data_IF_477941904205
#
_entry.id   IF_477941904205
#
_cell.length_a   1.000
_cell.length_b   1.000
_cell.length_c   1.000
_cell.angle_alpha   90.00
_cell.angle_beta   90.00
_cell.angle_gamma   90.00
#
_symmetry.space_group_name_H-M   'P 1'
#
loop_
_entity.id
_entity.type
_entity.pdbx_description
1 polymer ?
#
# COMPACT_ATOMS: atom_id res chain seq x y z
N UNK A 1 -0.48 6.45 -15.34
CA UNK A 1 -2.10 5.95 -15.89
C UNK A 1 -2.62 7.83 -16.02
N UNK A 2 -3.68 7.72 -16.88
CA UNK A 2 -4.33 8.91 -17.08
C UNK A 2 -4.75 9.18 -15.71
N UNK A 3 -4.65 10.55 -15.20
CA UNK A 3 -5.68 11.55 -13.83
C UNK A 3 -6.87 11.04 -14.14
N UNK A 4 -7.53 11.15 -13.03
CA UNK A 4 -9.01 10.94 -12.43
C UNK A 4 -9.76 12.56 -12.95
N UNK A 5 -10.41 12.62 -13.84
CA UNK A 5 -11.64 13.82 -14.34
C UNK A 5 -12.86 13.40 -13.92
N UNK A 6 -13.55 14.56 -13.50
CA UNK A 6 -15.05 13.94 -13.05
C UNK A 6 -16.07 14.00 -14.34
N UNK A 7 -15.61 13.98 -15.76
CA UNK A 7 -16.18 14.09 -16.99
C UNK A 7 -15.39 12.46 -17.58
N UNK A 8 -14.64 12.21 -17.47
CA UNK A 8 -14.01 10.87 -17.76
C UNK A 8 -12.62 10.13 -16.40
N UNK A 9 -13.39 9.67 -15.77
CA UNK A 9 -12.38 8.94 -14.35
C UNK A 9 -11.84 8.13 -14.60
N UNK A 10 -11.69 7.45 -15.51
CA UNK A 10 -10.85 6.71 -16.38
C UNK A 10 -11.14 5.15 -15.16
N UNK A 11 -9.91 4.82 -14.91
CA UNK A 11 -9.35 3.49 -14.02
C UNK A 11 -10.08 4.01 -13.01
N UNK A 12 -9.73 4.93 -12.38
CA UNK A 12 -10.39 5.14 -11.19
C UNK A 12 -11.72 4.92 -10.94
N UNK A 13 -12.38 5.66 -11.31
CA UNK A 13 -14.10 5.24 -11.36
C UNK A 13 -14.27 4.01 -11.50
N UNK A 14 -13.39 2.92 -11.55
CA UNK A 14 -13.91 1.49 -11.12
C UNK A 14 -13.71 1.60 -9.33
N UNK A 15 -13.45 2.79 -8.48
CA UNK A 15 -13.43 2.30 -7.40
C UNK A 15 -14.95 2.16 -6.97
N UNK A 16 -15.05 3.52 -7.55
CA UNK A 16 -17.10 3.45 -6.90
C UNK A 16 -18.08 2.57 -7.75
N UNK A 17 -17.80 2.01 -8.88
CA UNK A 17 -18.41 1.25 -9.61
C UNK A 17 -19.28 0.10 -9.00
N UNK A 18 -20.59 0.25 -9.54
CA UNK A 18 -21.99 -1.17 -9.56
C UNK A 18 -21.97 -1.60 -10.45
N UNK A 19 -21.40 -1.52 -11.78
CA UNK A 19 -21.26 -2.12 -12.46
C UNK A 19 -20.17 -3.60 -12.82
N UNK A 20 -20.19 -4.02 -11.62
CA UNK A 20 -19.19 -4.99 -12.09
C UNK A 20 -20.50 -6.53 -12.29
N UNK A 21 -19.52 -7.70 -13.28
CA UNK A 21 -19.94 -8.59 -12.97
C UNK A 21 -20.47 -9.29 -11.61
N UNK A 22 -21.40 -10.29 -11.70
CA UNK A 22 -21.60 -10.73 -10.01
C UNK A 22 -20.15 -11.78 -10.14
N UNK A 23 -20.15 -11.84 -8.70
CA UNK A 23 -18.86 -12.29 -8.23
C UNK A 23 -17.47 -11.66 -8.58
N UNK A 24 -17.42 -11.03 -8.84
CA UNK A 24 -16.03 -10.14 -9.00
C UNK A 24 -15.99 -8.99 -8.07
N UNK A 25 -14.65 -8.81 -7.52
CA UNK A 25 -14.92 -7.49 -6.54
C UNK A 25 -13.11 -6.73 -6.74
N UNK A 26 -12.74 -5.84 -6.90
CA UNK A 26 -11.84 -5.10 -7.32
C UNK A 26 -11.09 -4.55 -6.46
N UNK A 27 -9.68 -5.32 -6.84
CA UNK A 27 -8.51 -5.10 -6.08
C UNK A 27 -7.58 -4.24 -6.69
N UNK A 28 -6.94 -2.91 -5.54
CA UNK A 28 -6.12 -1.78 -6.42
C UNK A 28 -4.93 -1.97 -5.36
N UNK A 29 -3.88 -1.91 -5.92
CA UNK A 29 -2.42 -1.28 -5.04
C UNK A 29 -2.10 -0.45 -4.75
N UNK A 30 -1.67 0.10 -3.59
CA UNK A 30 -1.51 1.57 -3.03
C UNK A 30 -0.30 1.20 -2.73
N UNK A 31 0.40 2.38 -2.86
CA UNK A 31 2.19 2.64 -2.55
C UNK A 31 1.50 3.75 -1.05
N UNK A 32 2.00 3.15 0.08
CA UNK A 32 1.29 3.74 1.11
C UNK A 32 3.08 4.72 1.80
N UNK A 33 3.83 5.26 1.12
CA UNK A 33 5.09 5.56 1.74
C UNK A 33 5.30 6.94 1.77
N UNK A 34 4.23 7.71 1.83
CA UNK A 34 4.35 9.24 1.70
C UNK A 34 4.74 9.79 0.46
N UNK A 35 5.21 9.40 -0.39
CA UNK A 35 6.16 9.78 -1.61
C UNK A 35 5.21 9.24 -2.77
N UNK A 36 4.83 7.87 -2.69
CA UNK A 36 4.33 8.19 -3.90
C UNK A 36 2.58 8.39 -4.05
N UNK A 37 2.09 8.18 -3.20
CA UNK A 37 0.92 8.54 -2.82
C UNK A 37 0.95 9.85 -1.98
N UNK A 38 0.10 11.20 -1.90
CA UNK A 38 -0.41 11.47 -1.42
C UNK A 38 -1.43 11.03 -0.24
N UNK A 39 -1.43 11.36 1.47
CA UNK A 39 -2.31 11.29 1.83
C UNK A 39 -3.73 11.38 2.12
N UNK A 40 -4.12 12.61 1.41
CA UNK A 40 -6.01 12.70 0.63
C UNK A 40 -6.07 11.25 -0.53
N UNK A 41 -5.03 11.35 -1.28
CA UNK A 41 -5.66 10.03 -2.55
C UNK A 41 -5.68 9.00 -1.54
N UNK A 42 -4.21 8.40 -0.13
CA UNK A 42 -5.06 7.51 0.20
C UNK A 42 -6.53 7.31 1.36
N UNK A 43 -6.76 8.50 1.67
CA UNK A 43 -8.53 8.78 2.35
C UNK A 43 -9.37 8.49 1.47
N UNK A 44 -9.42 9.57 0.23
CA UNK A 44 -10.70 9.11 -0.86
C UNK A 44 -10.32 7.73 -1.64
N UNK A 45 -9.19 6.85 -1.68
CA UNK A 45 -9.53 5.63 -2.10
C UNK A 45 -10.10 4.62 -1.35
N UNK A 46 -9.56 5.00 0.16
CA UNK A 46 -9.92 3.70 1.42
C UNK A 46 -11.42 4.26 1.27
N UNK A 47 -12.34 5.26 1.56
CA UNK A 47 -13.25 5.64 1.78
C UNK A 47 -14.39 4.86 0.45
N UNK A 48 -13.59 4.93 -0.96
CA UNK A 48 -14.25 4.52 -2.13
C UNK A 48 -14.73 2.73 -1.79
N UNK A 49 -13.32 2.29 -1.47
CA UNK A 49 -13.23 0.87 -1.99
C UNK A 49 -12.83 0.52 -0.81
N UNK A 50 -12.74 0.41 0.73
CA UNK A 50 -11.83 -0.10 1.73
C UNK A 50 -11.78 -1.25 1.40
N UNK A 51 -12.50 -2.44 0.92
CA UNK A 51 -12.38 -3.93 0.65
C UNK A 51 -11.27 -4.31 -0.80
N UNK A 52 -11.08 -3.54 -1.34
CA UNK A 52 -10.40 -3.67 -2.54
C UNK A 52 -8.92 -3.17 -2.08
N UNK A 53 -8.97 -2.48 -1.18
CA UNK A 53 -7.23 -2.01 -0.86
C UNK A 53 -6.61 -3.12 -0.60
N UNK A 54 -5.25 -3.04 -1.24
CA UNK A 54 -4.67 -4.01 -1.23
C UNK A 54 -2.84 -2.94 -1.60
N UNK A 55 -2.21 -2.89 0.73
CA UNK A 55 -0.98 -2.48 0.81
C UNK A 55 0.34 -3.10 -0.31
N UNK A 56 1.12 -2.32 -1.28
CA UNK A 56 2.12 -2.96 -1.76
C UNK A 56 3.13 -1.49 -1.49
N UNK A 57 4.25 -2.47 -1.63
CA UNK A 57 5.54 -1.73 -0.89
C UNK A 57 6.23 -1.15 -2.56
N UNK A 58 6.09 -2.00 -3.82
CA UNK A 58 6.76 -1.30 -5.22
C UNK A 58 8.21 -1.59 -5.27
N UNK A 59 9.11 -2.01 -3.57
CA UNK A 59 10.17 -2.16 -3.58
C UNK A 59 11.27 -2.36 -4.48
N UNK A 60 12.09 -1.65 -4.57
CA UNK A 60 13.72 -1.81 -5.49
C UNK A 60 14.26 -2.70 -4.24
N UNK A 61 15.24 -3.21 -5.15
CA UNK A 61 16.51 -4.27 -4.57
C UNK A 61 17.35 -3.36 -3.42
N UNK A 62 17.34 -2.02 -4.02
CA UNK A 62 17.99 -1.09 -2.63
C UNK A 62 17.20 -0.72 -1.38
N UNK A 63 16.14 -1.32 -1.46
CA UNK A 63 15.48 -0.96 -0.19
C UNK A 63 16.44 -2.36 1.13
N UNK A 64 17.10 -0.93 2.20
CA UNK A 64 17.53 -1.36 3.17
C UNK A 64 18.87 -1.32 3.16
N UNK A 65 20.16 -0.76 1.46
CA UNK A 65 21.47 -0.57 1.27
C UNK A 65 21.57 0.57 1.56
N UNK A 66 20.90 1.50 2.05
CA UNK A 66 21.24 2.76 2.16
C UNK A 66 21.17 4.02 0.75
N UNK A 67 21.77 5.03 1.21
CA UNK A 67 21.70 6.30 0.13
C UNK A 67 22.77 6.12 -1.00
N UNK A 68 22.47 6.29 -2.14
CA UNK A 68 23.54 5.83 -3.27
C UNK A 68 23.12 5.57 -4.40
N UNK A 69 23.78 5.00 -5.71
CA UNK A 69 23.32 4.57 -6.65
C UNK A 69 23.69 2.87 -6.71
N UNK A 70 21.82 2.19 -7.25
CA UNK A 70 21.46 1.25 -7.25
C UNK A 70 21.41 0.64 -8.80
N UNK A 71 20.75 -0.28 -9.00
CA UNK A 71 20.53 -0.84 -9.84
C UNK A 71 18.84 -1.73 -9.91
N UNK A 72 17.98 -1.23 -11.05
CA UNK A 72 16.94 -2.38 -10.99
C UNK A 72 17.09 -3.06 -12.70
N UNK A 73 17.38 -4.08 -12.38
CA UNK A 73 18.20 -4.88 -13.69
C UNK A 73 19.09 -4.13 -14.66
N UNK A 74 18.57 -3.06 -15.77
CA UNK A 74 19.76 -2.06 -16.50
C UNK A 74 19.38 -0.87 -16.35
N UNK A 75 18.38 -0.89 -15.22
CA UNK A 75 18.48 1.03 -14.90
C UNK A 75 19.61 1.15 -13.93
N UNK A 76 19.89 2.31 -14.01
CA UNK A 76 20.84 2.92 -12.46
C UNK A 76 19.37 3.42 -12.28
N UNK A 77 19.50 3.43 -10.57
CA UNK A 77 18.48 4.07 -9.63
C UNK A 77 19.82 4.65 -8.72
N UNK A 78 18.94 5.97 -8.29
CA UNK A 78 19.96 6.99 -7.00
C UNK A 78 18.83 6.78 -6.07
N UNK A 79 19.00 6.00 -4.62
CA UNK A 79 18.54 6.74 -3.54
C UNK A 79 18.86 7.82 -3.07
N UNK A 80 17.78 8.79 -2.36
CA UNK A 80 18.37 9.59 -1.33
C UNK A 80 16.71 9.51 -0.35
N UNK A 81 17.30 9.56 1.09
CA UNK A 81 16.61 9.26 1.88
C UNK A 81 15.52 8.01 1.62
N UNK A 82 14.38 8.59 1.35
CA UNK A 82 12.74 7.55 1.51
C UNK A 82 12.63 7.53 -0.04
N UNK A 83 13.40 7.70 -0.90
CA UNK A 83 12.91 7.89 -2.63
C UNK A 83 14.27 7.19 -3.24
N UNK A 84 13.52 6.58 -4.10
CA UNK A 84 14.20 5.93 -5.46
C UNK A 84 14.17 6.79 -7.07
N UNK A 85 14.65 7.28 -7.25
CA UNK A 85 14.98 7.58 -8.63
C UNK A 85 15.56 7.26 -9.87
N UNK A 86 15.09 7.43 -10.85
CA UNK A 86 16.00 7.16 -11.93
C UNK A 86 17.13 8.03 -12.14
N UNK A 87 18.47 7.33 -12.23
CA UNK A 87 19.77 8.23 -12.06
C UNK A 87 19.65 9.14 -12.85
N UNK A 88 19.96 10.44 -12.33
CA UNK A 88 19.73 12.04 -13.21
C UNK A 88 18.47 12.49 -13.31
N UNK A 89 17.43 12.03 -13.07
CA UNK A 89 16.40 12.66 -12.97
C UNK A 89 15.67 12.70 -11.94
N UNK A 90 13.89 13.18 -11.74
CA UNK A 90 13.17 13.20 -10.22
C UNK A 90 12.26 11.96 -11.06
N UNK A 91 12.09 11.48 -11.43
CA UNK A 91 11.20 10.18 -12.03
C UNK A 91 11.32 9.15 -10.77
N UNK A 92 10.30 9.18 -10.14
CA UNK A 92 10.68 7.79 -9.29
C UNK A 92 11.02 6.30 -9.47
N UNK A 93 11.29 5.46 -9.39
CA UNK A 93 11.66 4.27 -9.86
C UNK A 93 11.14 3.20 -8.34
N UNK A 94 9.98 2.48 -8.13
CA UNK A 94 9.55 1.64 -7.13
C UNK A 94 9.97 3.05 -5.93
N UNK A 95 9.85 1.79 -4.57
CA UNK A 95 10.06 2.55 -3.42
C UNK A 95 10.98 1.73 -2.52
N UNK A 96 11.56 2.66 -1.23
CA UNK A 96 12.63 1.76 -0.27
C UNK A 96 11.42 1.65 0.81
N UNK A 97 10.57 2.10 0.59
CA UNK A 97 9.72 1.77 1.92
C UNK A 97 9.27 0.14 2.11
N UNK A 98 9.47 -0.27 3.39
CA UNK A 98 9.01 -1.45 4.05
C UNK A 98 7.73 -1.67 4.20
N UNK A 99 7.07 -3.05 4.05
CA UNK A 99 5.35 -3.07 4.43
C UNK A 99 5.41 -2.37 6.10
N UNK A 100 5.87 -2.65 7.12
CA UNK A 100 5.33 -2.07 8.44
C UNK A 100 5.42 -0.67 8.40
N UNK A 101 6.35 0.08 7.48
CA UNK A 101 6.13 1.65 7.04
C UNK A 101 5.10 1.62 6.47
N UNK A 102 4.41 1.09 5.28
CA UNK A 102 3.49 1.35 4.52
C UNK A 102 2.31 1.17 5.72
N UNK A 103 2.22 0.37 6.33
CA UNK A 103 1.06 0.31 7.01
C UNK A 103 1.24 0.96 7.81
N UNK A 104 1.41 1.49 8.85
CA UNK A 104 1.86 2.54 9.82
C UNK A 104 1.74 3.87 8.91
N UNK A 105 2.02 4.43 7.68
CA UNK A 105 1.59 5.53 7.14
C UNK A 105 0.21 5.45 6.17
N UNK A 106 -0.40 4.56 6.18
CA UNK A 106 -1.45 4.16 5.63
C UNK A 106 -2.39 4.68 6.84
N UNK A 107 -2.52 3.86 8.29
CA UNK A 107 -3.03 3.81 9.43
C UNK A 107 -2.93 5.63 9.78
N UNK A 108 -1.86 6.12 10.05
CA UNK A 108 -1.92 7.89 10.34
C UNK A 108 -2.76 8.55 9.08
N UNK A 109 -1.95 8.45 7.68
CA UNK A 109 -2.94 9.37 7.00
C UNK A 109 -4.27 9.18 7.16
N UNK A 110 -5.23 7.68 7.02
CA UNK A 110 -6.55 7.82 7.21
C UNK A 110 -7.64 7.44 8.07
N UNK A 111 -6.74 7.12 9.48
CA UNK A 111 -7.28 7.34 10.27
C UNK A 111 -8.08 6.02 10.63
N UNK A 112 -8.00 5.27 9.76
CA UNK A 112 -8.74 3.78 9.64
C UNK A 112 -8.36 2.70 10.96
N UNK A 113 -8.86 1.86 11.18
CA UNK A 113 -8.65 1.29 12.68
C UNK A 113 -7.62 -0.03 12.04
N UNK A 114 -6.75 -0.75 13.02
CA UNK A 114 -5.33 -1.21 13.40
C UNK A 114 -5.59 -2.38 12.00
N UNK A 115 -7.16 -2.97 12.40
CA UNK A 115 -7.80 -4.29 11.38
C UNK A 115 -7.44 -4.25 10.21
N UNK A 116 -7.95 -2.58 9.80
CA UNK A 116 -8.26 -2.71 8.68
C UNK A 116 -7.09 -2.06 7.48
N UNK A 117 -5.90 -1.74 8.06
CA UNK A 117 -4.18 -1.46 7.50
C UNK A 117 -3.79 -2.37 7.84
N UNK A 118 -3.86 -3.34 8.55
CA UNK A 118 -3.95 -5.08 8.59
C UNK A 118 -4.07 -5.75 7.49
N UNK A 119 -5.68 -5.62 7.36
CA UNK A 119 -6.67 -6.90 6.26
C UNK A 119 -5.60 -5.86 5.01
N UNK A 120 -6.02 -4.55 4.63
CA UNK A 120 -5.22 -4.29 3.79
C UNK A 120 -3.72 -4.76 3.08
N UNK A 121 -2.95 -4.85 4.22
CA UNK A 121 -1.53 -5.74 3.58
C UNK A 121 -1.51 -7.41 3.62
N UNK A 122 -2.63 -8.19 3.87
CA UNK A 122 -2.63 -9.65 4.44
C UNK A 122 -3.97 -10.02 4.01
N UNK A 123 -5.34 -9.76 4.16
CA UNK A 123 -6.29 -10.40 4.11
C UNK A 123 -6.68 -10.14 2.75
N UNK A 124 -6.62 -8.61 1.96
CA UNK A 124 -7.01 -8.46 0.60
C UNK A 124 -6.09 -8.95 -0.25
N UNK A 125 -5.02 -8.64 -0.12
CA UNK A 125 -3.87 -9.62 -1.17
C UNK A 125 -4.06 -11.10 -0.78
N UNK A 126 -4.21 -11.74 0.06
CA UNK A 126 -5.28 -13.00 -0.09
C UNK A 126 -6.17 -13.16 -0.61
N UNK A 127 -7.31 -12.63 -0.36
CA UNK A 127 -8.52 -12.40 -0.84
C UNK A 127 -8.08 -12.32 -2.87
N UNK A 128 -7.43 -11.66 -3.06
CA UNK A 128 -7.08 -11.18 -4.09
C UNK A 128 -6.19 -12.52 -5.39
N UNK A 129 -5.92 -13.13 -4.26
CA UNK A 129 -5.32 -14.75 -4.96
C UNK A 129 -5.59 -15.24 -4.52
N UNK A 130 -6.49 -15.64 -4.11
CA UNK A 130 -7.95 -16.91 -4.04
C UNK A 130 -6.86 -17.79 -2.59
N UNK A 131 -6.04 -17.11 -1.82
CA UNK A 131 -5.26 -17.85 -0.45
C UNK A 131 -5.93 -17.42 0.56
N UNK A 132 -7.07 -16.96 0.95
CA UNK A 132 -7.66 -16.25 2.00
C UNK A 132 -8.24 -18.00 3.11
N UNK A 133 -8.04 -18.87 2.29
CA UNK A 133 -8.44 -20.04 3.90
C UNK A 133 -7.23 -20.61 3.93
N UNK A 134 -5.75 -19.75 3.76
CA UNK A 134 -4.64 -20.51 4.19
C UNK A 134 -4.12 -19.39 4.33
N UNK A 135 -3.95 -17.93 4.02
CA UNK A 135 -3.19 -17.12 4.62
C UNK A 135 -4.38 -15.33 4.94
N UNK A 136 -3.51 -14.33 5.67
CA UNK A 136 -3.97 -13.08 5.96
C UNK A 136 -4.89 -13.48 6.87
N UNK A 137 -5.06 -14.31 7.49
CA UNK A 137 -6.23 -14.38 8.79
C UNK A 137 -5.32 -15.59 9.70
N UNK A 138 -6.02 -15.25 10.83
CA UNK A 138 -5.52 -15.97 11.99
C UNK A 138 -6.83 -17.10 12.46
N UNK A 139 -7.24 -18.11 11.27
CA UNK A 139 -7.93 -18.40 11.64
C UNK A 139 -7.88 -20.64 11.69
N UNK A 140 -8.51 -21.12 12.58
CA UNK A 140 -8.06 -22.58 12.79
C UNK A 140 -7.85 -23.07 10.84
N UNK A 141 -6.19 -23.63 10.74
CA UNK A 141 -6.50 -24.65 10.16
C UNK A 141 -5.67 -23.51 8.84
N UNK A 142 -5.64 -22.54 8.81
CA UNK A 142 -4.52 -21.49 8.20
C UNK A 142 -3.25 -21.87 8.68
N UNK A 143 -1.85 -20.86 7.91
CA UNK A 143 -0.72 -21.39 7.98
C UNK A 143 -0.12 -20.03 8.74
N UNK A 144 0.92 -20.29 9.97
CA UNK A 144 0.89 -19.80 11.05
C UNK A 144 2.31 -18.90 10.57
N UNK A 145 1.62 -18.10 9.70
CA UNK A 145 2.43 -16.58 9.15
C UNK A 145 2.17 -15.49 9.75
N UNK A 146 2.96 -15.02 10.99
CA UNK A 146 2.52 -13.57 11.98
C UNK A 146 3.40 -12.99 11.81
N UNK A 147 3.20 -11.75 12.09
CA UNK A 147 4.14 -10.56 12.82
C UNK A 147 3.73 -9.96 13.71
N UNK A 148 4.69 -10.00 14.77
CA UNK A 148 4.58 -9.36 15.91
C UNK A 148 5.18 -7.19 16.14
N UNK A 149 4.65 -6.77 16.96
CA UNK A 149 5.29 -5.67 17.24
C UNK A 149 5.58 -4.83 18.32
N UNK A 150 6.51 -4.89 18.93
CA UNK A 150 6.46 -4.20 20.06
C UNK A 150 5.65 -2.84 20.03
N UNK A 151 5.13 -2.75 21.08
CA UNK A 151 3.80 -1.72 21.20
C UNK A 151 3.86 -0.41 21.01
N UNK A 152 3.67 0.25 20.23
CA UNK A 152 3.30 1.75 20.24
C UNK A 152 2.26 2.17 19.25
N UNK A 153 1.21 1.43 18.82
CA UNK A 153 0.18 1.76 17.71
C UNK A 153 -0.74 2.81 18.33
N UNK A 154 -0.73 3.06 19.99
CA UNK A 154 -1.41 4.04 20.42
C UNK A 154 -0.75 5.60 20.28
N UNK A 155 -1.39 6.39 19.42
CA UNK A 155 -1.42 7.86 19.23
C UNK A 155 -2.74 8.30 19.81
N UNK A 156 -2.29 7.91 21.07
CA UNK A 156 -3.12 8.64 21.87
C UNK A 156 -2.81 10.17 22.57
N UNK A 157 -3.03 11.40 21.73
CA UNK A 157 -2.51 12.44 22.17
C UNK A 157 -2.79 12.90 23.66
N UNK A 158 -2.30 12.62 24.52
CA UNK A 158 -2.50 12.99 26.11
C UNK A 158 -2.16 14.66 25.77
N UNK A 159 -3.29 15.61 25.43
CA UNK A 159 -3.80 17.04 25.73
C UNK A 159 -2.87 17.22 27.11
N UNK A 160 -1.93 18.31 27.18
CA UNK A 160 -1.34 18.40 28.56
C UNK A 160 -2.59 20.04 28.97
#
# INVERSE_FOLDING_TARGET
MLPFHHRDPGIVGLLTSDRLPPGRHIFYGMISDGMHTNPAALRIAHRAHPQGMVLVTDAVPALGLGNGRHTLGQQEVEVDGLTAYVAGTKTLSGSIAPMDVCVRHFLQATGCSVESALEAASLHPAQLLGLEKHKGTLDFGADADTVGSAASWAGGTRRH
#
